data_IF_776779070580
#
_entry.id   IF_776779070580
#
_cell.length_a   1.000
_cell.length_b   1.000
_cell.length_c   1.000
_cell.angle_alpha   90.00
_cell.angle_beta   90.00
_cell.angle_gamma   90.00
#
_symmetry.space_group_name_H-M   'P 1'
#
loop_
_entity.id
_entity.type
_entity.pdbx_description
1 polymer ?
#
# COMPACT_ATOMS: atom_id res chain seq x y z
N UNK A 1 17.51 -11.90 -1.00
CA UNK A 1 17.10 -10.37 -0.08
C UNK A 1 16.54 -11.13 0.59
N UNK A 2 16.48 -10.55 2.47
CA UNK A 2 16.58 -11.13 3.21
C UNK A 2 14.79 -10.85 3.39
N UNK A 3 14.17 -11.93 3.99
CA UNK A 3 12.76 -11.77 4.39
C UNK A 3 12.41 -11.65 5.73
N UNK A 4 11.54 -11.17 5.86
CA UNK A 4 11.26 -10.73 7.56
C UNK A 4 10.69 -12.17 7.90
N UNK A 5 10.63 -12.22 9.07
CA UNK A 5 10.19 -13.53 10.21
C UNK A 5 8.74 -13.60 9.72
N UNK A 6 8.20 -12.29 9.96
CA UNK A 6 6.91 -12.46 9.75
C UNK A 6 6.33 -12.64 8.19
N UNK A 7 7.22 -12.55 7.15
CA UNK A 7 7.07 -13.16 5.65
C UNK A 7 7.12 -14.33 5.62
N UNK A 8 7.65 -14.98 6.68
CA UNK A 8 8.21 -16.35 6.43
C UNK A 8 6.85 -17.18 6.76
N UNK A 9 6.55 -16.81 8.36
CA UNK A 9 5.63 -17.40 9.05
C UNK A 9 4.34 -17.50 8.38
N UNK A 10 4.23 -15.99 7.16
CA UNK A 10 2.58 -16.07 6.53
C UNK A 10 2.80 -17.04 5.30
N UNK A 11 3.79 -16.89 4.47
CA UNK A 11 4.23 -18.02 3.74
C UNK A 11 3.79 -19.39 4.04
N UNK A 12 4.82 -19.81 4.73
CA UNK A 12 4.37 -21.24 5.13
C UNK A 12 2.90 -21.29 6.09
N UNK A 13 1.81 -20.74 6.58
CA UNK A 13 0.33 -20.98 7.10
C UNK A 13 -0.39 -20.59 5.59
N UNK A 14 0.47 -20.16 4.85
CA UNK A 14 -0.40 -20.03 3.06
C UNK A 14 -0.28 -21.72 2.26
N UNK A 15 1.12 -21.40 1.99
CA UNK A 15 1.51 -23.07 1.90
C UNK A 15 0.29 -24.20 2.72
N UNK A 16 0.72 -23.91 3.70
CA UNK A 16 0.07 -25.21 4.87
C UNK A 16 -1.83 -25.43 4.54
N UNK A 17 -2.42 -24.06 3.98
CA UNK A 17 -3.66 -24.27 4.21
C UNK A 17 -3.66 -24.68 2.67
N UNK A 18 -2.73 -24.68 1.64
CA UNK A 18 -3.39 -25.39 0.42
C UNK A 18 -2.64 -26.80 0.38
N UNK A 19 -2.03 -27.05 1.19
CA UNK A 19 -1.28 -28.73 1.54
C UNK A 19 -2.77 -29.23 2.08
N UNK A 20 -3.41 -28.63 3.44
CA UNK A 20 -4.45 -29.56 3.96
C UNK A 20 -5.59 -29.50 3.35
N UNK A 21 -5.56 -28.53 2.41
CA UNK A 21 -7.23 -28.57 1.58
C UNK A 21 -7.03 -29.18 0.35
N UNK A 22 -5.64 -29.48 -0.43
CA UNK A 22 -5.65 -30.17 -1.83
C UNK A 22 -4.47 -31.37 -1.97
N UNK A 23 -3.98 -31.34 -0.80
CA UNK A 23 -2.50 -32.49 -0.92
C UNK A 23 -0.90 -31.74 -1.36
N UNK A 24 0.07 -32.40 -0.83
CA UNK A 24 1.04 -31.64 -1.02
C UNK A 24 0.89 -31.65 -2.67
N UNK A 25 0.75 -32.88 -3.09
CA UNK A 25 1.65 -32.64 -4.92
C UNK A 25 0.26 -32.00 -5.31
N UNK A 26 -0.67 -31.15 -5.29
CA UNK A 26 -1.59 -30.49 -5.93
C UNK A 26 -1.28 -29.40 -6.85
N UNK A 27 -1.82 -29.40 -7.83
CA UNK A 27 -1.58 -28.02 -8.68
C UNK A 27 -1.54 -26.73 -7.99
N UNK A 28 -2.20 -26.47 -7.35
CA UNK A 28 -2.63 -25.30 -6.27
C UNK A 28 -1.13 -25.51 -5.14
N UNK A 29 -0.54 -26.52 -4.61
CA UNK A 29 0.29 -26.15 -3.97
C UNK A 29 1.60 -25.89 -4.83
N UNK A 30 1.84 -26.51 -5.98
CA UNK A 30 2.77 -26.28 -7.14
C UNK A 30 2.96 -25.02 -7.20
N UNK A 31 1.65 -24.87 -8.10
CA UNK A 31 1.44 -22.86 -8.03
C UNK A 31 1.57 -22.20 -7.14
N UNK A 32 1.53 -22.56 -5.70
CA UNK A 32 1.60 -21.48 -4.61
C UNK A 32 3.78 -21.58 -4.77
N UNK A 33 4.15 -22.34 -4.38
CA UNK A 33 5.66 -22.67 -4.02
C UNK A 33 6.33 -22.24 -5.19
N UNK A 34 6.28 -22.56 -6.84
CA UNK A 34 6.85 -22.22 -8.24
C UNK A 34 6.98 -20.49 -8.30
N UNK A 35 5.66 -20.03 -8.25
CA UNK A 35 6.02 -18.67 -8.63
C UNK A 35 5.85 -17.63 -7.12
N UNK A 36 5.78 -16.46 -7.39
CA UNK A 36 6.56 -15.49 -5.83
C UNK A 36 5.67 -16.12 -4.58
N UNK A 37 4.58 -16.86 -4.59
CA UNK A 37 3.94 -17.20 -3.50
C UNK A 37 2.47 -16.73 -3.75
N UNK A 38 1.83 -17.67 -5.23
CA UNK A 38 0.55 -17.23 -6.03
C UNK A 38 -0.52 -17.58 -4.82
N UNK A 39 -1.43 -16.97 -4.38
CA UNK A 39 -2.53 -17.75 -3.41
C UNK A 39 -4.22 -16.34 -3.59
N UNK A 40 -5.08 -16.99 -3.95
CA UNK A 40 -6.45 -16.30 -3.57
C UNK A 40 -6.32 -15.32 -2.84
N UNK A 41 -6.74 -13.87 -2.29
CA UNK A 41 -6.72 -12.80 -1.49
C UNK A 41 -7.37 -13.09 -0.12
N UNK A 42 -8.85 -14.22 -0.39
CA UNK A 42 -9.77 -15.20 0.44
C UNK A 42 -8.44 -15.76 1.76
N UNK A 43 -7.47 -16.75 1.23
CA UNK A 43 -6.74 -17.41 2.24
C UNK A 43 -5.42 -16.48 2.73
N UNK A 44 -4.92 -15.73 2.19
CA UNK A 44 -4.32 -14.04 2.96
C UNK A 44 -5.78 -13.72 4.00
N UNK A 45 -6.72 -13.53 4.18
CA UNK A 45 -7.80 -12.87 4.83
C UNK A 45 -7.64 -13.62 5.76
N UNK A 46 -7.72 -14.95 5.97
CA UNK A 46 -8.23 -16.38 6.86
C UNK A 46 -6.66 -16.20 7.38
N UNK A 47 -5.81 -16.47 6.96
CA UNK A 47 -4.50 -16.61 7.54
C UNK A 47 -4.25 -15.18 8.68
N UNK A 48 -4.04 -14.14 8.03
CA UNK A 48 -3.89 -12.81 9.08
C UNK A 48 -4.94 -12.86 9.99
N UNK A 49 -5.94 -13.15 9.66
CA UNK A 49 -7.26 -13.44 11.13
C UNK A 49 -7.46 -14.53 12.17
N UNK A 50 -6.20 -15.42 11.43
CA UNK A 50 -5.93 -16.62 12.79
C UNK A 50 -4.47 -16.08 13.31
N UNK A 51 -3.68 -15.32 12.68
CA UNK A 51 -2.59 -14.46 13.04
C UNK A 51 -3.10 -13.77 14.61
N UNK A 52 -3.88 -13.16 13.90
CA UNK A 52 -4.52 -11.62 14.71
C UNK A 52 -5.25 -12.71 16.08
N UNK A 53 -6.16 -13.62 15.71
CA UNK A 53 -6.92 -14.62 16.99
C UNK A 53 -5.89 -14.97 17.94
N UNK A 54 -5.08 -15.80 17.49
CA UNK A 54 -3.88 -15.93 18.47
C UNK A 54 -2.87 -15.13 19.23
N UNK A 55 -3.13 -13.62 19.30
CA UNK A 55 -2.69 -12.38 19.81
C UNK A 55 -3.53 -11.81 20.40
N UNK A 56 -3.59 -12.49 21.95
CA UNK A 56 -4.68 -11.48 22.68
C UNK A 56 -4.99 -9.77 22.87
N UNK A 57 -3.62 -9.58 22.69
CA UNK A 57 -3.63 -8.07 22.20
C UNK A 57 -3.55 -7.30 21.53
N UNK A 58 -3.76 -7.78 20.43
CA UNK A 58 -4.29 -6.84 19.22
C UNK A 58 -6.27 -7.05 19.49
N UNK A 59 -6.05 -5.59 19.05
CA UNK A 59 -7.26 -5.24 18.67
C UNK A 59 -8.27 -4.96 17.29
N UNK A 60 -8.94 -5.63 16.80
CA UNK A 60 -9.08 -4.89 14.91
C UNK A 60 -10.28 -4.53 15.17
N UNK A 61 -10.24 -3.37 14.59
CA UNK A 61 -12.03 -2.38 14.19
C UNK A 61 -11.96 -2.49 12.33
N UNK A 62 -12.79 -3.50 12.20
CA UNK A 62 -12.97 -3.50 10.71
C UNK A 62 -14.20 -2.72 10.65
N UNK A 63 -14.16 -1.83 9.24
CA UNK A 63 -15.00 -0.63 8.72
C UNK A 63 -15.26 0.36 9.41
N UNK A 64 -13.89 0.68 9.36
CA UNK A 64 -13.84 2.26 10.36
C UNK A 64 -12.86 2.84 9.37
N UNK A 65 -12.95 4.14 9.44
CA UNK A 65 -12.56 5.32 9.06
C UNK A 65 -11.54 6.24 9.52
N UNK A 66 -10.30 6.74 9.58
CA UNK A 66 -10.08 7.63 10.58
C UNK A 66 -11.19 9.38 9.89
N UNK A 67 -11.57 9.93 10.45
CA UNK A 67 -12.31 11.08 10.64
C UNK A 67 -11.83 12.70 11.04
N UNK A 68 -11.24 12.30 12.31
CA UNK A 68 -10.60 13.52 13.24
C UNK A 68 -9.26 13.21 13.73
N UNK A 69 -7.87 13.66 13.87
CA UNK A 69 -7.07 13.91 14.63
C UNK A 69 -6.71 14.90 15.30
N UNK A 70 -6.34 14.70 16.88
CA UNK A 70 -6.71 15.20 18.00
C UNK A 70 -4.75 16.09 18.00
N UNK A 71 -4.37 16.96 17.37
CA UNK A 71 -2.68 17.28 17.45
C UNK A 71 -2.55 18.37 18.58
N UNK A 72 -1.26 17.63 19.45
CA UNK A 72 -1.27 19.36 20.39
C UNK A 72 0.41 19.23 20.42
N UNK A 73 1.24 20.25 20.46
CA UNK A 73 1.98 20.54 20.43
C UNK A 73 3.49 19.72 19.64
N UNK A 74 2.55 19.09 18.02
CA UNK A 74 2.89 18.56 17.05
C UNK A 74 3.23 17.15 17.37
N UNK A 75 1.86 16.72 18.35
CA UNK A 75 1.65 15.58 18.81
C UNK A 75 0.60 15.13 19.00
N UNK A 76 -0.05 13.81 18.08
CA UNK A 76 -1.48 13.00 18.12
C UNK A 76 -1.38 13.06 19.31
N UNK A 77 -2.67 13.19 20.10
CA UNK A 77 -3.71 12.90 21.16
C UNK A 77 -4.37 11.91 21.18
N UNK A 78 -4.74 11.87 19.83
CA UNK A 78 -6.04 10.97 19.55
C UNK A 78 -6.77 11.06 18.22
N UNK A 79 -6.87 10.02 17.59
CA UNK A 79 -8.06 9.79 17.13
C UNK A 79 -9.42 9.43 16.75
N UNK A 80 -10.28 9.76 15.96
CA UNK A 80 -12.00 9.55 16.09
C UNK A 80 -11.88 8.59 14.64
N UNK A 81 -12.52 7.53 15.10
CA UNK A 81 -12.62 6.58 13.81
C UNK A 81 -14.46 6.50 13.61
N UNK A 82 -14.92 7.07 12.32
CA UNK A 82 -16.23 6.21 12.42
C UNK A 82 -16.73 5.58 11.26
N UNK A 83 -17.64 4.69 11.71
CA UNK A 83 -18.05 3.36 10.65
C UNK A 83 -18.55 3.84 9.76
N UNK A 84 -18.37 3.10 8.66
CA UNK A 84 -18.55 3.18 7.30
C UNK A 84 -19.69 2.15 6.83
N UNK A 85 -20.27 1.30 8.56
CA UNK A 85 -21.71 0.38 8.42
C UNK A 85 -22.53 1.28 8.98
N UNK A 86 -22.60 2.06 10.09
CA UNK A 86 -23.46 2.68 11.12
C UNK A 86 -23.12 4.25 11.75
N UNK A 87 -23.91 5.04 12.21
CA UNK A 87 -23.20 5.82 12.86
C UNK A 87 -22.49 5.90 14.10
N UNK A 88 -21.73 4.29 14.50
CA UNK A 88 -20.49 4.30 15.65
C UNK A 88 -19.48 5.48 15.15
N UNK A 89 -18.83 5.83 16.57
CA UNK A 89 -18.02 6.84 16.41
C UNK A 89 -16.68 5.44 17.48
N UNK A 90 -15.52 6.25 17.60
CA UNK A 90 -14.95 5.54 18.13
C UNK A 90 -13.56 6.13 18.16
N UNK A 91 -13.35 6.88 19.39
CA UNK A 91 -12.16 7.42 19.53
C UNK A 91 -10.86 6.84 20.20
N UNK A 92 -9.43 6.80 19.89
CA UNK A 92 -8.71 6.18 20.16
C UNK A 92 -7.69 7.13 21.08
N UNK A 93 -6.96 6.57 21.72
CA UNK A 93 -5.83 7.21 22.73
C UNK A 93 -4.95 6.24 22.92
N UNK A 94 -3.66 6.58 22.13
CA UNK A 94 -2.42 5.73 22.18
C UNK A 94 -1.24 6.61 22.58
N UNK A 95 -0.02 5.83 22.82
CA UNK A 95 1.08 6.53 23.12
C UNK A 95 2.08 6.76 21.62
N UNK A 96 1.70 5.92 20.68
CA UNK A 96 2.42 6.35 19.07
C UNK A 96 1.01 5.75 18.40
N UNK A 97 1.11 6.05 17.24
CA UNK A 97 0.12 6.07 15.97
C UNK A 97 0.93 5.86 14.72
N UNK A 98 0.54 4.77 13.90
CA UNK A 98 1.11 4.36 12.59
C UNK A 98 0.13 4.07 11.78
N UNK A 99 0.60 4.99 10.66
CA UNK A 99 -0.40 5.19 9.69
C UNK A 99 0.35 3.92 8.18
N UNK A 100 -0.27 3.49 8.18
CA UNK A 100 -0.23 1.80 7.54
C UNK A 100 -1.23 2.21 6.08
N UNK A 101 -2.16 2.83 5.63
CA UNK A 101 -3.12 3.33 4.97
C UNK A 101 -2.38 3.78 3.12
N UNK A 102 -3.15 3.12 2.83
CA UNK A 102 -2.70 3.70 0.92
C UNK A 102 -2.17 4.98 0.72
N UNK A 103 -3.96 6.00 1.27
CA UNK A 103 -3.46 7.15 1.19
C UNK A 103 -2.70 8.07 1.89
N UNK A 104 -2.08 7.51 3.45
CA UNK A 104 -1.74 8.44 4.20
C UNK A 104 -2.97 9.13 4.72
N UNK A 105 -4.29 8.65 4.95
CA UNK A 105 -5.21 9.29 5.68
C UNK A 105 -4.32 10.09 7.00
N UNK A 106 -4.26 9.25 7.82
CA UNK A 106 -3.70 9.81 9.19
C UNK A 106 -2.77 11.28 9.19
N UNK A 107 -2.08 11.12 8.56
CA UNK A 107 -1.08 11.95 8.15
C UNK A 107 -1.68 13.12 7.65
N UNK A 108 -2.73 13.06 6.17
CA UNK A 108 -3.42 14.38 6.23
C UNK A 108 -4.36 15.11 6.86
N UNK A 109 -5.16 13.80 8.03
CA UNK A 109 -5.71 14.34 9.40
C UNK A 109 -5.11 14.73 10.32
N UNK A 110 -3.78 15.04 10.25
CA UNK A 110 -2.80 15.17 11.49
C UNK A 110 -2.22 16.90 10.93
N UNK A 111 -2.25 17.17 9.41
CA UNK A 111 -1.91 18.04 9.55
C UNK A 111 -0.23 18.52 9.10
N UNK A 112 0.61 17.45 9.04
CA UNK A 112 1.95 17.22 9.16
C UNK A 112 1.82 17.89 7.48
N UNK A 113 2.75 18.30 7.36
CA UNK A 113 3.18 18.49 5.58
C UNK A 113 3.57 17.28 5.29
N UNK A 114 2.31 17.25 3.64
CA UNK A 114 2.59 16.42 3.17
C UNK A 114 3.19 16.61 1.51
N UNK A 115 3.67 15.74 1.06
CA UNK A 115 3.63 15.85 -0.87
C UNK A 115 3.02 14.99 -1.48
N UNK A 116 2.19 15.53 -2.64
CA UNK A 116 1.26 14.38 -3.38
C UNK A 116 2.01 14.12 -4.57
N UNK A 117 2.43 13.54 -5.47
CA UNK A 117 2.77 13.19 -6.55
C UNK A 117 4.49 12.80 -6.28
N UNK A 118 4.80 13.42 -7.83
CA UNK A 118 6.46 13.36 -7.64
C UNK A 118 7.02 14.30 -7.89
N UNK A 119 8.13 14.98 -7.13
CA UNK A 119 8.65 15.95 -7.02
C UNK A 119 9.08 16.48 -8.86
N UNK A 120 9.14 17.95 -8.94
CA UNK A 120 10.07 18.49 -10.35
C UNK A 120 11.30 18.24 -10.31
N UNK A 121 12.27 18.17 -11.14
CA UNK A 121 13.77 17.93 -10.92
C UNK A 121 14.30 19.47 -10.16
N UNK A 122 13.70 20.66 -10.46
CA UNK A 122 13.80 21.94 -9.73
C UNK A 122 14.13 22.02 -8.24
N UNK A 123 12.75 21.11 -7.71
CA UNK A 123 12.58 21.24 -6.32
C UNK A 123 13.89 20.52 -5.19
N UNK A 124 14.60 19.58 -5.89
CA UNK A 124 15.70 19.09 -5.57
C UNK A 124 16.77 18.52 -6.13
N UNK A 125 16.79 19.11 -7.52
CA UNK A 125 17.55 19.02 -8.38
C UNK A 125 18.40 17.83 -8.22
N UNK A 126 17.40 16.74 -8.39
CA UNK A 126 17.57 15.19 -8.64
C UNK A 126 17.49 15.17 -10.04
N UNK A 127 18.42 14.14 -11.03
CA UNK A 127 18.41 14.02 -12.17
C UNK A 127 17.03 13.04 -12.85
N UNK A 128 16.62 12.20 -11.67
CA UNK A 128 15.42 11.85 -12.34
C UNK A 128 14.43 12.04 -11.86
N UNK A 129 14.22 12.94 -11.37
CA UNK A 129 13.14 13.53 -10.72
C UNK A 129 12.12 14.11 -11.69
N UNK A 130 10.98 14.38 -11.62
CA UNK A 130 9.64 15.21 -12.66
C UNK A 130 9.66 14.02 -13.83
N UNK A 131 10.28 12.44 -13.80
CA UNK A 131 10.21 11.76 -15.10
C UNK A 131 9.47 10.66 -15.33
N UNK A 132 8.64 10.45 -15.70
CA UNK A 132 8.08 9.28 -15.50
C UNK A 132 8.55 8.04 -16.63
N UNK A 133 8.86 7.07 -15.97
CA UNK A 133 9.52 5.68 -16.95
C UNK A 133 8.15 4.85 -17.57
N UNK A 134 8.21 4.62 -18.28
CA UNK A 134 7.39 3.67 -18.90
C UNK A 134 7.94 2.35 -18.93
N UNK A 135 7.52 1.31 -18.35
CA UNK A 135 7.71 0.16 -18.97
C UNK A 135 6.46 -0.68 -19.37
N UNK A 136 6.23 -0.83 -20.33
CA UNK A 136 5.34 -1.71 -20.77
C UNK A 136 5.77 -3.13 -21.08
N UNK A 137 5.55 -3.75 -20.11
CA UNK A 137 5.66 -5.35 -20.09
C UNK A 137 5.22 -6.41 -18.80
N UNK A 138 4.39 -6.54 -18.94
CA UNK A 138 4.03 -7.70 -18.52
C UNK A 138 4.52 -8.91 -18.82
N UNK A 139 5.97 -9.56 -18.99
CA UNK A 139 6.58 -10.69 -19.60
C UNK A 139 8.25 -10.14 -19.73
N UNK A 140 8.47 -11.01 -20.16
CA UNK A 140 9.94 -11.15 -20.06
C UNK A 140 10.74 -10.21 -21.21
N UNK A 141 10.37 -9.19 -21.55
CA UNK A 141 10.73 -8.36 -22.64
C UNK A 141 10.99 -6.73 -22.29
N UNK A 142 12.64 -6.79 -22.48
CA UNK A 142 12.49 -5.44 -21.99
C UNK A 142 12.41 -4.67 -23.71
N UNK A 143 11.15 -3.61 -23.24
CA UNK A 143 10.59 -2.80 -23.86
C UNK A 143 11.83 -1.66 -23.86
N UNK A 144 12.38 -1.43 -24.53
CA UNK A 144 13.16 -0.11 -24.93
C UNK A 144 12.10 1.26 -24.51
N UNK A 145 12.85 2.02 -23.30
CA UNK A 145 12.11 2.76 -22.53
C UNK A 145 11.83 3.92 -23.49
N UNK A 146 10.59 4.44 -24.17
CA UNK A 146 10.76 5.63 -25.37
C UNK A 146 10.42 6.66 -24.34
N UNK A 147 11.56 7.23 -24.16
CA UNK A 147 11.39 8.96 -24.44
C UNK A 147 10.32 9.71 -25.01
N UNK A 148 9.23 9.99 -24.55
CA UNK A 148 8.35 10.41 -24.85
C UNK A 148 8.01 11.82 -24.11
N UNK A 149 7.67 13.14 -24.57
CA UNK A 149 7.32 13.75 -24.48
C UNK A 149 5.96 13.61 -23.93
N UNK A 150 5.30 13.42 -23.27
CA UNK A 150 3.92 13.25 -22.39
C UNK A 150 3.58 14.97 -22.55
N UNK A 151 2.62 15.60 -23.10
CA UNK A 151 2.16 16.53 -22.24
C UNK A 151 1.31 15.59 -21.17
N UNK A 152 1.27 15.51 -20.22
CA UNK A 152 0.57 15.73 -19.14
C UNK A 152 -0.31 16.75 -18.54
N UNK A 153 -1.54 16.80 -19.37
CA UNK A 153 -2.44 17.77 -18.80
C UNK A 153 -2.35 17.43 -17.28
N UNK A 154 -2.57 18.95 -16.95
CA UNK A 154 -2.79 18.36 -15.37
C UNK A 154 -4.01 17.76 -14.60
N UNK A 155 -3.73 16.36 -14.31
CA UNK A 155 -4.87 15.46 -14.24
C UNK A 155 -5.05 15.74 -12.50
N UNK A 156 -6.73 16.20 -12.46
CA UNK A 156 -7.02 16.25 -10.85
C UNK A 156 -6.56 15.02 -10.41
N UNK A 157 -6.54 15.11 -8.99
CA UNK A 157 -5.75 14.25 -8.18
C UNK A 157 -6.61 12.86 -8.06
N UNK A 158 -7.53 12.85 -8.65
CA UNK A 158 -8.20 11.71 -8.99
C UNK A 158 -8.11 10.72 -10.11
N UNK A 159 -7.23 11.64 -11.04
CA UNK A 159 -7.04 10.57 -11.81
C UNK A 159 -6.05 9.82 -11.85
N UNK A 160 -6.04 8.28 -12.45
CA UNK A 160 -5.46 7.37 -12.21
C UNK A 160 -4.58 7.66 -13.32
N UNK A 161 -3.32 6.66 -13.46
CA UNK A 161 -2.40 5.83 -13.95
C UNK A 161 -1.69 6.70 -14.96
N UNK A 162 -0.70 7.05 -14.25
CA UNK A 162 0.37 7.30 -15.71
C UNK A 162 1.44 6.57 -15.77
N UNK A 163 0.99 5.45 -16.52
CA UNK A 163 1.32 4.45 -16.69
C UNK A 163 2.97 4.23 -17.39
N UNK A 164 3.06 5.50 -18.55
CA UNK A 164 3.79 5.33 -19.61
C UNK A 164 4.33 6.76 -19.93
N UNK A 165 5.69 7.33 -20.01
CA UNK A 165 6.10 8.22 -20.57
C UNK A 165 7.03 9.09 -19.32
N UNK A 166 7.75 9.69 -20.09
CA UNK A 166 8.43 10.95 -18.98
C UNK A 166 7.84 11.89 -18.89
N UNK A 167 7.51 12.65 -17.96
CA UNK A 167 7.14 13.86 -17.68
C UNK A 167 8.00 14.91 -18.32
N UNK A 168 8.00 15.75 -18.96
CA UNK A 168 8.79 17.27 -19.02
C UNK A 168 9.81 17.53 -17.88
N UNK A 169 10.85 17.62 -18.13
CA UNK A 169 11.82 18.63 -16.65
C UNK A 169 10.39 19.63 -16.40
N UNK A 170 10.38 19.59 -14.84
CA UNK A 170 9.82 20.58 -13.91
C UNK A 170 8.25 20.18 -13.86
N UNK A 171 7.63 19.16 -14.28
CA UNK A 171 6.66 18.56 -14.13
C UNK A 171 6.41 18.08 -13.07
N UNK A 172 5.63 18.46 -12.04
CA UNK A 172 5.09 17.48 -11.21
C UNK A 172 3.97 16.32 -11.43
N UNK A 173 4.78 14.81 -11.75
CA UNK A 173 3.95 13.52 -12.10
C UNK A 173 3.05 12.98 -10.40
N UNK A 174 1.57 13.01 -11.12
CA UNK A 174 0.78 12.50 -9.45
C UNK A 174 1.84 10.91 -9.90
N UNK A 175 1.96 10.04 -8.94
CA UNK A 175 1.83 8.82 -8.85
C UNK A 175 0.67 8.16 -8.20
N UNK A 176 0.46 7.39 -8.42
CA UNK A 176 -0.96 6.11 -8.45
C UNK A 176 -0.39 5.34 -7.02
#
# INVERSE_FOLDING_TARGET
>A
GFRSPIFNEISENIIGYYINKYGENSEQVKVCKDTRLTFEPHVAEYIFNNLIEENKNIKVFKSFIPNKVDVKKNEIKSITLNSIQNDEEIKIIAKTFIDASYEGDLIALSGAPLTIGRESREEFNEPHAGRIFSSHGFGAFPLEASEGNLNLDTFPVTSQLIFSGSTGEGDKAVQS
#
